data_IF_282801441193
#
_entry.id   IF_282801441193
#
_cell.length_a   1.000
_cell.length_b   1.000
_cell.length_c   1.000
_cell.angle_alpha   90.00
_cell.angle_beta   90.00
_cell.angle_gamma   90.00
#
_symmetry.space_group_name_H-M   'P 1'
#
loop_
_entity.id
_entity.type
_entity.pdbx_description
1 polymer ?
#
# COMPACT_ATOMS: atom_id res chain seq x y z
N UNK A 1 -19.96 -12.03 10.08
CA UNK A 1 -18.76 -12.67 10.82
C UNK A 1 -17.49 -12.28 10.78
N UNK A 2 -17.53 -11.55 11.25
CA UNK A 2 -16.15 -10.51 11.48
C UNK A 2 -14.62 -11.05 11.38
N UNK A 3 -14.05 -10.96 10.25
CA UNK A 3 -12.62 -11.56 9.77
C UNK A 3 -11.36 -10.86 10.12
N UNK A 4 -11.67 -10.30 11.84
CA UNK A 4 -10.52 -9.92 12.53
C UNK A 4 -9.65 -10.74 13.24
N UNK A 5 -9.59 -12.31 12.92
CA UNK A 5 -8.61 -12.84 12.93
C UNK A 5 -7.49 -13.05 11.81
N UNK A 6 -7.83 -12.75 10.70
CA UNK A 6 -7.31 -12.93 9.83
C UNK A 6 -5.79 -12.07 9.65
N UNK A 7 -5.71 -11.44 10.81
CA UNK A 7 -4.12 -10.93 11.11
C UNK A 7 -3.50 -10.57 12.49
N UNK A 8 -2.40 -11.52 12.82
CA UNK A 8 -1.72 -11.93 13.83
C UNK A 8 -0.92 -10.32 14.58
N UNK A 9 -2.28 -9.73 15.60
CA UNK A 9 -1.77 -8.61 16.44
C UNK A 9 -0.15 -8.30 16.85
N UNK A 10 0.46 -9.31 16.42
CA UNK A 10 2.29 -8.73 16.98
C UNK A 10 2.88 -9.57 16.02
N UNK A 11 2.58 -9.27 14.67
CA UNK A 11 3.49 -9.37 13.03
C UNK A 11 3.53 -8.24 13.06
N UNK A 12 5.05 -7.68 12.62
CA UNK A 12 5.19 -6.81 11.95
C UNK A 12 4.88 -6.98 10.62
N UNK A 13 4.83 -5.35 9.90
CA UNK A 13 4.26 -5.29 8.60
C UNK A 13 4.90 -4.25 7.62
N UNK A 14 4.67 -4.52 6.74
CA UNK A 14 5.14 -3.75 5.47
C UNK A 14 5.07 -2.99 4.70
N UNK A 15 4.88 -2.23 3.52
CA UNK A 15 4.13 -1.73 3.01
C UNK A 15 4.97 -1.11 1.72
N UNK A 16 4.65 -1.16 0.38
CA UNK A 16 4.94 -0.07 -0.45
C UNK A 16 4.24 0.29 -1.22
N UNK A 17 4.54 1.75 -1.80
CA UNK A 17 3.58 2.39 -2.62
C UNK A 17 4.03 2.03 -3.75
N UNK A 18 3.35 1.72 -4.52
CA UNK A 18 3.46 1.33 -6.22
C UNK A 18 2.17 2.23 -6.93
N UNK A 19 2.77 2.77 -8.08
CA UNK A 19 2.47 4.32 -8.61
C UNK A 19 2.62 3.51 -10.54
N UNK A 20 1.36 3.48 -11.06
CA UNK A 20 0.92 3.29 -12.80
C UNK A 20 0.28 4.60 -12.73
N UNK A 21 1.23 5.12 -14.08
CA UNK A 21 1.05 6.61 -14.58
C UNK A 21 0.22 6.06 -15.94
N UNK A 22 -0.70 6.18 -16.48
CA UNK A 22 -1.55 6.04 -17.94
C UNK A 22 -0.95 6.23 -18.79
N UNK A 23 -0.17 7.40 -18.91
CA UNK A 23 0.74 7.78 -20.24
C UNK A 23 1.75 7.72 -19.92
N UNK A 24 2.34 6.97 -19.06
CA UNK A 24 3.46 6.06 -18.57
C UNK A 24 3.86 4.56 -19.35
N UNK A 25 4.46 4.61 -20.66
CA UNK A 25 4.94 3.40 -21.29
C UNK A 25 5.32 1.90 -20.41
N UNK A 26 5.14 2.36 -19.17
CA UNK A 26 5.93 1.73 -18.05
C UNK A 26 5.11 0.88 -17.01
N UNK A 27 4.85 -0.27 -16.82
CA UNK A 27 3.87 -0.55 -15.42
C UNK A 27 4.38 0.26 -14.15
N UNK A 28 3.81 -0.69 -13.17
CA UNK A 28 3.64 -0.47 -11.51
C UNK A 28 5.68 -0.25 -11.75
N UNK A 29 5.98 1.46 -11.21
CA UNK A 29 7.04 1.96 -10.19
C UNK A 29 6.45 1.67 -8.73
N UNK A 30 7.86 1.82 -8.06
CA UNK A 30 8.07 1.87 -6.53
C UNK A 30 8.05 3.33 -6.71
N UNK A 31 6.82 4.17 -5.48
CA UNK A 31 7.52 5.24 -4.64
C UNK A 31 7.94 5.45 -3.85
N UNK A 32 9.56 6.17 -3.31
CA UNK A 32 10.29 6.18 -2.73
C UNK A 32 11.20 5.53 -3.27
N UNK A 33 12.30 5.32 -2.22
CA UNK A 33 13.86 4.57 -2.41
C UNK A 33 13.69 3.56 -1.72
N UNK A 34 12.90 3.16 -0.74
CA UNK A 34 13.56 2.16 0.32
C UNK A 34 12.11 0.89 -0.24
N UNK A 35 12.76 -0.05 -0.40
CA UNK A 35 11.81 -1.10 -0.90
C UNK A 35 10.69 -1.58 -0.21
N UNK A 36 10.27 -1.04 1.37
CA UNK A 36 9.29 -0.92 2.26
C UNK A 36 9.29 -0.31 3.60
N UNK A 37 8.41 0.42 3.41
CA UNK A 37 8.65 1.44 5.25
C UNK A 37 7.86 0.13 5.93
N UNK A 38 8.32 0.34 7.01
CA UNK A 38 7.45 -0.78 8.54
C UNK A 38 6.06 0.30 8.64
N UNK A 39 5.12 -0.69 9.04
CA UNK A 39 3.68 -0.49 9.44
C UNK A 39 4.12 -0.11 11.09
N UNK A 40 3.57 1.16 11.51
CA UNK A 40 3.74 1.27 13.11
C UNK A 40 2.95 0.59 13.79
N UNK A 41 3.38 -0.10 14.65
CA UNK A 41 3.13 -1.21 15.35
C UNK A 41 1.70 -0.37 16.29
N UNK A 42 1.73 0.62 16.77
CA UNK A 42 0.76 1.63 16.92
C UNK A 42 -0.56 1.63 16.31
N UNK A 43 -0.44 1.62 14.95
CA UNK A 43 -1.93 1.50 14.15
C UNK A 43 -2.17 -0.06 13.97
N UNK A 44 -1.38 -0.89 14.07
CA UNK A 44 -2.17 -2.01 13.93
C UNK A 44 -2.64 -2.67 15.92
N UNK A 45 -2.20 -1.68 16.67
CA UNK A 45 -2.70 -1.83 18.55
C UNK A 45 -4.27 -1.57 18.20
N UNK A 46 -4.47 -0.78 17.27
CA UNK A 46 -6.04 -0.02 17.53
C UNK A 46 -6.96 -0.31 16.43
N UNK A 47 -6.55 -0.50 15.09
CA UNK A 47 -7.43 -1.19 13.55
C UNK A 47 -6.71 -2.06 12.99
N UNK A 48 -7.63 -2.48 11.94
CA UNK A 48 -7.00 -3.74 11.42
C UNK A 48 -5.96 -2.94 10.10
N UNK A 49 -5.34 -4.26 9.97
CA UNK A 49 -4.09 -3.76 8.42
C UNK A 49 -5.23 -3.64 7.49
N UNK A 50 -6.12 -3.95 6.84
CA UNK A 50 -7.23 -3.32 5.74
C UNK A 50 -7.26 -1.87 6.30
N UNK A 51 -7.55 -1.62 7.51
CA UNK A 51 -8.02 -0.08 7.57
C UNK A 51 -6.67 0.68 7.62
N UNK A 52 -5.55 0.31 8.11
CA UNK A 52 -4.29 0.99 8.10
C UNK A 52 -4.05 1.20 6.45
N UNK A 53 -4.42 -0.11 5.95
CA UNK A 53 -3.82 0.11 4.45
C UNK A 53 -5.08 0.99 3.49
N UNK A 54 -6.12 1.16 4.18
CA UNK A 54 -7.25 2.17 3.16
C UNK A 54 -6.67 3.80 3.33
N UNK A 55 -6.41 4.06 5.16
CA UNK A 55 -5.90 5.06 5.08
C UNK A 55 -4.98 5.92 4.52
N UNK A 56 -3.71 5.30 4.38
CA UNK A 56 -2.33 5.44 3.40
C UNK A 56 -2.60 5.33 2.42
N UNK A 57 -3.77 4.22 1.19
CA UNK A 57 -3.90 4.83 0.27
C UNK A 57 -5.02 6.16 -0.32
N UNK A 58 -5.61 6.47 0.82
CA UNK A 58 -6.49 8.00 0.79
C UNK A 58 -5.40 8.76 0.94
N UNK A 59 -4.58 8.75 1.68
CA UNK A 59 -3.07 9.52 1.94
C UNK A 59 -2.48 9.83 0.38
N UNK A 60 -1.83 8.36 0.12
CA UNK A 60 -1.04 8.69 -1.10
C UNK A 60 -2.18 9.29 -2.46
N UNK A 61 -3.55 8.54 -1.80
CA UNK A 61 -3.98 8.94 -3.59
C UNK A 61 -4.27 10.46 -3.30
N UNK A 62 -4.48 11.42 -2.57
CA UNK A 62 -4.18 12.78 -2.36
C UNK A 62 -2.74 13.37 -2.83
N UNK A 63 -1.54 12.74 -2.11
CA UNK A 63 -0.58 12.98 -2.54
C UNK A 63 -0.22 13.29 -4.15
N UNK A 64 -1.16 12.42 -4.84
CA UNK A 64 -0.56 12.01 -6.25
C UNK A 64 -1.85 12.72 -7.26
N UNK A 65 -2.43 13.52 -6.37
CA UNK A 65 -4.07 13.86 -6.85
C UNK A 65 -3.74 14.95 -8.17
N UNK A 66 -2.96 15.22 -8.85
CA UNK A 66 -2.34 15.34 -10.40
C UNK A 66 -1.61 14.51 -10.71
N UNK A 67 -2.12 12.93 -10.72
CA UNK A 67 -1.51 12.12 -11.26
C UNK A 67 -2.60 11.32 -12.25
N UNK A 68 -2.36 11.54 -13.25
CA UNK A 68 -3.71 10.80 -14.26
C UNK A 68 -3.05 9.06 -14.01
N UNK A 69 -3.61 8.13 -13.40
CA UNK A 69 -2.88 6.93 -12.97
C UNK A 69 -3.80 6.06 -12.12
N UNK A 70 -2.85 5.26 -11.40
CA UNK A 70 -3.60 4.36 -9.97
C UNK A 70 -2.23 4.44 -9.02
N UNK A 71 -2.32 4.08 -8.10
CA UNK A 71 -1.70 3.75 -6.82
C UNK A 71 -2.35 2.70 -6.33
N UNK A 72 -1.37 2.34 -5.38
CA UNK A 72 -1.55 0.83 -5.00
C UNK A 72 -0.69 0.82 -3.69
N UNK A 73 -1.16 -0.04 -2.41
CA UNK A 73 -0.36 -0.19 -2.06
C UNK A 73 -0.25 -1.69 -1.40
N UNK A 74 0.75 -2.29 -1.48
CA UNK A 74 1.05 -3.59 -1.48
C UNK A 74 2.06 -3.54 0.50
N UNK A 75 1.29 -4.61 1.40
CA UNK A 75 1.66 -5.47 2.44
C UNK A 75 2.42 -6.62 2.14
N UNK A 76 3.82 -6.66 3.11
CA UNK A 76 4.19 -7.74 3.48
C UNK A 76 4.22 -8.03 4.78
N UNK A 77 5.07 -9.13 5.50
CA UNK A 77 5.79 -9.87 6.29
C UNK A 77 6.76 -9.48 6.83
N UNK A 78 7.62 -8.93 5.51
CA UNK A 78 8.76 -9.14 5.59
C UNK A 78 9.41 -7.95 4.94
N UNK A 79 10.57 -7.14 5.44
CA UNK A 79 11.12 -5.51 4.97
C UNK A 79 11.70 -5.32 3.76
N UNK A 80 12.07 -6.61 2.93
CA UNK A 80 13.06 -7.02 1.83
C UNK A 80 12.06 -7.71 0.83
N UNK A 81 10.92 -7.54 0.38
CA UNK A 81 10.30 -8.88 -0.35
C UNK A 81 11.17 -8.84 -1.47
N UNK A 82 10.84 -10.35 -2.04
CA UNK A 82 12.02 -10.77 -3.00
C UNK A 82 11.48 -10.13 -4.45
N UNK A 83 11.45 -10.08 -5.31
CA UNK A 83 10.67 -9.43 -6.26
C UNK A 83 9.66 -10.35 -7.10
N UNK A 84 9.50 -11.06 -6.62
CA UNK A 84 7.98 -12.01 -7.28
C UNK A 84 7.25 -12.63 -5.41
N UNK A 85 7.65 -11.98 -4.60
CA UNK A 85 6.82 -11.93 -3.18
C UNK A 85 5.74 -11.29 -3.44
N UNK A 86 5.00 -12.14 -3.25
CA UNK A 86 2.86 -11.62 -3.12
C UNK A 86 2.70 -11.25 -1.83
N UNK A 87 2.22 -10.08 -1.80
CA UNK A 87 2.41 -9.35 -0.97
C UNK A 87 0.81 -10.22 -0.19
N UNK A 88 0.87 -9.75 1.41
CA UNK A 88 -0.11 -10.45 1.81
C UNK A 88 -1.40 -9.95 2.20
N UNK A 89 -1.36 -8.44 1.85
CA UNK A 89 -2.69 -7.52 1.41
C UNK A 89 -2.11 -7.21 0.51
N UNK A 90 -3.54 -6.63 -0.05
CA UNK A 90 -3.08 -5.20 -1.48
C UNK A 90 -4.26 -4.23 -1.80
N UNK A 91 -4.22 -3.08 -1.70
CA UNK A 91 -5.13 -2.26 -2.38
C UNK A 91 -4.87 -1.03 -2.88
N UNK A 92 -6.02 -0.86 -4.26
CA UNK A 92 -5.28 0.21 -5.22
C UNK A 92 -7.18 1.09 -5.37
N UNK A 93 -6.30 2.13 -5.70
CA UNK A 93 -7.42 3.35 -6.31
C UNK A 93 -6.86 3.82 -7.27
N UNK A 94 -7.58 4.48 -8.19
CA UNK A 94 -7.57 4.91 -9.33
C UNK A 94 -7.46 6.79 -9.33
N UNK A 95 -6.35 6.97 -9.90
CA UNK A 95 -6.39 9.08 -9.82
C UNK A 95 -6.89 9.21 -10.69
N UNK A 96 -7.78 10.03 -11.50
CA UNK A 96 -8.11 10.91 -12.52
C UNK A 96 -7.71 12.39 -12.21
N UNK A 97 -7.15 12.78 -13.19
CA UNK A 97 -6.38 13.90 -12.86
C UNK A 97 -7.11 14.99 -13.74
N UNK A 98 -7.95 15.39 -12.75
CA UNK A 98 -9.15 16.52 -12.75
C UNK A 98 -8.80 17.86 -13.39
N UNK A 99 -8.13 18.05 -14.26
CA UNK A 99 -7.86 18.99 -14.90
C UNK A 99 -8.81 18.95 -15.98
#
# INVERSE_FOLDING_TARGET
>A
MEDWEKWKKWQNYWWRIMILEDRGHGGWRLFGDEPTSQVPNSSLAIQSLEKCVAILLEDAAAEFADLDGEVRVDCFTVPDPAPDAVPVYSAQMRIYDHW
#
